data_IF_769882606170
#
_entry.id   IF_769882606170
#
_cell.length_a   1.000
_cell.length_b   1.000
_cell.length_c   1.000
_cell.angle_alpha   90.00
_cell.angle_beta   90.00
_cell.angle_gamma   90.00
#
_symmetry.space_group_name_H-M   'P 1'
#
loop_
_entity.id
_entity.type
_entity.pdbx_description
1 polymer ?
#
# COMPACT_ATOMS: atom_id res chain seq x y z
N UNK A 1 -40.42 2.75 20.49
CA UNK A 1 -39.80 4.28 19.75
C UNK A 1 -38.62 4.39 20.54
N UNK A 2 -37.27 3.37 19.65
CA UNK A 2 -36.39 3.76 20.17
C UNK A 2 -35.56 4.91 20.04
N UNK A 3 -34.82 5.12 20.81
CA UNK A 3 -33.86 6.84 20.50
C UNK A 3 -32.60 6.28 19.59
N UNK A 4 -32.84 7.09 18.64
CA UNK A 4 -32.29 7.11 17.01
C UNK A 4 -30.69 8.57 18.39
N UNK A 5 -30.20 7.82 18.69
CA UNK A 5 -28.49 8.42 19.66
C UNK A 5 -27.87 8.39 17.79
N UNK A 6 -27.52 9.87 17.25
CA UNK A 6 -26.73 9.90 16.32
C UNK A 6 -26.78 9.40 14.97
N UNK A 7 -28.34 9.50 14.62
CA UNK A 7 -28.24 9.08 13.08
C UNK A 7 -27.87 7.55 12.55
N UNK A 8 -27.17 7.14 13.21
CA UNK A 8 -25.76 6.02 12.58
C UNK A 8 -26.72 4.70 12.76
N UNK A 9 -26.48 3.01 12.37
CA UNK A 9 -26.95 2.51 12.57
C UNK A 9 -25.68 1.40 13.07
N UNK A 10 -25.82 0.15 13.64
CA UNK A 10 -25.15 -0.59 14.53
C UNK A 10 -23.86 -0.85 13.55
N UNK A 11 -23.92 -1.33 11.87
CA UNK A 11 -22.70 -1.27 10.95
C UNK A 11 -21.85 0.19 10.97
N UNK A 12 -22.91 0.71 10.78
CA UNK A 12 -22.01 2.02 10.57
C UNK A 12 -21.04 2.57 11.93
N UNK A 13 -21.97 2.74 13.61
CA UNK A 13 -21.06 2.26 14.23
C UNK A 13 -19.97 1.46 14.56
N UNK A 14 -20.04 0.18 13.80
CA UNK A 14 -19.07 -0.80 13.79
C UNK A 14 -17.61 -0.53 13.01
N UNK A 15 -18.22 0.05 11.65
CA UNK A 15 -17.39 0.68 10.79
C UNK A 15 -16.53 2.19 11.09
N UNK A 16 -16.99 3.08 12.32
CA UNK A 16 -16.29 4.04 12.67
C UNK A 16 -15.20 3.86 13.47
N UNK A 17 -15.70 2.72 14.06
CA UNK A 17 -14.78 2.08 15.47
C UNK A 17 -13.63 1.60 14.91
N UNK A 18 -14.35 1.19 14.16
CA UNK A 18 -12.93 0.03 13.27
C UNK A 18 -11.85 1.45 12.87
N UNK A 19 -11.96 2.33 12.10
CA UNK A 19 -11.49 2.84 11.34
C UNK A 19 -10.78 4.18 12.55
N UNK A 20 -11.25 4.25 13.41
CA UNK A 20 -10.77 4.70 15.51
C UNK A 20 -9.32 4.01 15.73
N UNK A 21 -9.67 2.62 15.35
CA UNK A 21 -8.82 1.62 16.02
C UNK A 21 -8.01 1.62 15.09
N UNK A 22 -8.48 1.66 13.67
CA UNK A 22 -6.80 1.42 12.60
C UNK A 22 -6.17 2.68 13.04
N UNK A 23 -6.42 4.17 12.74
CA UNK A 23 -5.67 5.26 13.03
C UNK A 23 -4.89 5.22 14.48
N UNK A 24 -5.38 5.05 15.42
CA UNK A 24 -5.17 5.00 17.24
C UNK A 24 -4.00 3.83 16.29
N UNK A 25 -4.00 2.59 15.82
CA UNK A 25 -3.05 1.53 16.07
C UNK A 25 -2.09 1.78 15.00
N UNK A 26 -2.20 2.74 13.62
CA UNK A 26 -1.14 3.29 12.80
C UNK A 26 -0.36 4.39 13.42
N UNK A 27 -0.85 5.35 14.29
CA UNK A 27 0.19 6.11 15.14
C UNK A 27 0.77 4.83 15.66
N UNK A 28 0.12 4.44 16.83
CA UNK A 28 1.25 3.21 17.59
C UNK A 28 2.28 2.81 17.32
N UNK A 29 1.76 1.67 16.06
CA UNK A 29 2.84 0.91 15.32
C UNK A 29 3.88 1.73 14.78
N UNK A 30 3.96 2.83 14.22
CA UNK A 30 4.57 3.82 13.66
C UNK A 30 5.85 4.29 14.61
N UNK A 31 5.05 4.63 15.97
CA UNK A 31 6.12 5.02 16.77
C UNK A 31 7.38 4.67 17.81
N UNK A 32 6.49 3.04 17.80
CA UNK A 32 6.78 2.20 19.08
C UNK A 32 7.05 1.17 18.26
N UNK A 33 6.71 0.59 17.42
CA UNK A 33 6.89 -1.04 16.78
C UNK A 33 5.35 -1.73 17.32
N UNK A 34 5.50 -2.88 16.54
CA UNK A 34 4.47 -3.49 16.44
C UNK A 34 4.89 -4.60 18.32
N UNK A 35 5.98 -4.47 18.28
CA UNK A 35 6.12 -5.52 19.28
C UNK A 35 5.99 -4.81 21.16
N UNK A 36 6.30 -3.87 20.55
CA UNK A 36 5.87 -2.76 21.83
C UNK A 36 4.21 -2.22 22.29
N UNK A 37 3.49 -2.65 21.12
CA UNK A 37 2.27 -1.55 21.42
C UNK A 37 0.72 -2.76 21.93
N UNK A 38 -0.05 -2.81 22.29
CA UNK A 38 -0.63 -2.98 23.21
C UNK A 38 -1.89 -3.10 22.70
N UNK A 39 -3.02 -3.93 22.92
CA UNK A 39 -4.42 -3.60 22.64
C UNK A 39 -4.87 -2.47 23.52
N UNK A 40 -4.88 -2.63 24.36
CA UNK A 40 -5.20 -1.17 25.60
C UNK A 40 -4.58 -0.22 25.50
N UNK A 41 -3.49 -0.05 24.65
CA UNK A 41 -2.73 1.19 24.09
C UNK A 41 -3.46 1.56 23.29
N UNK A 42 -3.67 0.35 22.26
CA UNK A 42 -4.64 1.37 20.94
C UNK A 42 -6.21 1.59 21.34
N UNK A 43 -6.96 0.65 22.30
CA UNK A 43 -8.00 1.73 22.80
C UNK A 43 -7.97 2.62 23.58
N UNK A 44 -7.00 2.65 24.38
CA UNK A 44 -6.94 4.18 25.30
C UNK A 44 -6.72 5.50 23.99
N UNK A 45 -5.99 4.93 22.96
CA UNK A 45 -5.57 6.09 22.00
C UNK A 45 -6.50 6.30 21.24
N UNK A 46 -7.18 4.97 20.50
CA UNK A 46 -8.93 5.08 19.69
C UNK A 46 -10.30 5.51 20.97
N UNK A 47 -9.82 6.03 21.80
CA UNK A 47 -11.10 6.20 23.02
C UNK A 47 -12.52 4.95 22.92
N UNK A 48 -11.81 3.55 22.80
CA UNK A 48 -13.01 2.57 22.09
C UNK A 48 -12.22 1.61 23.44
N UNK A 49 -13.26 1.38 24.01
CA UNK A 49 -13.69 0.14 25.42
C UNK A 49 -12.72 -1.09 24.53
N UNK A 50 -12.35 -1.80 24.78
CA UNK A 50 -11.30 -3.47 24.88
C UNK A 50 -12.25 -3.98 24.31
N UNK A 51 -13.74 -4.16 25.01
CA UNK A 51 -14.71 -5.30 24.56
C UNK A 51 -15.06 -4.83 23.11
N UNK A 52 -14.81 -3.43 22.37
CA UNK A 52 -15.59 -3.34 21.81
C UNK A 52 -14.31 -3.38 20.21
N UNK A 53 -13.05 -3.35 20.85
CA UNK A 53 -12.02 -3.85 20.29
C UNK A 53 -12.51 -5.69 19.64
N UNK A 54 -12.62 -6.23 20.39
CA UNK A 54 -12.61 -7.55 19.89
C UNK A 54 -13.77 -7.57 19.55
N UNK A 55 -14.97 -6.91 19.13
CA UNK A 55 -16.07 -6.99 18.46
C UNK A 55 -15.28 -6.48 16.76
N UNK A 56 -14.78 -6.10 16.81
CA UNK A 56 -13.50 -5.60 15.19
C UNK A 56 -12.63 -6.73 15.10
N UNK A 57 -11.73 -6.82 16.04
CA UNK A 57 -10.89 -7.36 15.47
C UNK A 57 -10.49 -8.55 16.48
N UNK A 58 -9.87 -10.09 15.81
CA UNK A 58 -9.73 -11.15 16.64
C UNK A 58 -8.26 -10.91 17.79
N UNK A 59 -7.48 -10.23 17.50
CA UNK A 59 -6.52 -10.02 17.84
C UNK A 59 -5.48 -8.77 17.64
N UNK A 60 -4.79 -8.57 18.11
CA UNK A 60 -3.55 -7.16 17.66
C UNK A 60 -2.96 -7.52 16.10
N UNK A 61 -2.55 -8.61 16.00
CA UNK A 61 -2.09 -8.97 14.93
C UNK A 61 -3.46 -8.97 13.47
N UNK A 62 -4.28 -9.68 14.13
CA UNK A 62 -5.53 -9.09 13.06
C UNK A 62 -5.84 -7.69 12.17
N UNK A 63 -5.83 -6.68 13.86
CA UNK A 63 -5.96 -5.27 13.21
C UNK A 63 -4.42 -4.84 12.69
N UNK A 64 -3.00 -5.44 12.77
CA UNK A 64 -2.04 -4.41 11.98
C UNK A 64 -2.66 -5.34 10.64
N UNK A 65 -2.60 -6.58 10.06
CA UNK A 65 -2.93 -7.10 8.75
C UNK A 65 -4.84 -6.39 7.68
N UNK A 66 -5.41 -6.28 9.19
CA UNK A 66 -6.13 -5.30 8.66
C UNK A 66 -5.68 -3.50 7.96
N UNK A 67 -5.07 -2.89 8.89
CA UNK A 67 -4.32 -1.57 8.86
C UNK A 67 -3.62 -1.85 7.11
N UNK A 68 -2.69 -3.14 7.28
CA UNK A 68 -1.88 -3.22 5.96
C UNK A 68 -2.84 -2.91 4.99
N UNK A 69 -4.16 -3.64 4.86
CA UNK A 69 -4.85 -4.24 3.78
C UNK A 69 -5.76 -2.45 3.33
N UNK A 70 -5.93 -1.65 4.54
CA UNK A 70 -6.52 -0.34 4.48
C UNK A 70 -5.37 0.52 3.54
N UNK A 71 -4.35 0.62 3.87
CA UNK A 71 -3.43 0.99 3.06
C UNK A 71 -2.89 0.84 1.72
N UNK A 72 -2.89 -0.64 1.63
CA UNK A 72 -2.93 -1.19 0.25
C UNK A 72 -4.64 -0.79 -0.68
N UNK A 73 -5.53 -1.52 -0.17
CA UNK A 73 -7.03 -0.56 -0.82
C UNK A 73 -6.82 1.06 -1.55
N UNK A 74 -6.46 1.85 -0.75
CA UNK A 74 -6.25 3.02 -1.16
C UNK A 74 -5.08 3.12 -2.09
N UNK A 75 -3.83 2.65 -2.02
CA UNK A 75 -3.10 3.21 -2.95
C UNK A 75 -3.93 2.26 -4.72
N UNK A 76 -4.24 0.92 -4.40
CA UNK A 76 -5.35 0.51 -5.61
C UNK A 76 -5.99 1.44 -5.72
N UNK A 77 -7.13 1.88 -5.05
CA UNK A 77 -8.10 3.15 -5.65
C UNK A 77 -7.27 4.02 -6.38
N UNK A 78 -6.29 5.07 -5.88
CA UNK A 78 -5.59 6.13 -6.43
C UNK A 78 -4.87 5.53 -7.69
N UNK A 79 -4.55 4.43 -8.05
CA UNK A 79 -3.80 3.68 -9.07
C UNK A 79 -4.69 3.63 -10.33
N UNK A 80 -5.91 3.08 -9.76
CA UNK A 80 -6.81 2.82 -10.69
C UNK A 80 -7.62 3.82 -11.61
N UNK A 81 -7.97 4.63 -10.87
CA UNK A 81 -8.58 5.74 -10.76
C UNK A 81 -7.69 6.65 -11.78
N UNK A 82 -6.73 6.73 -11.52
CA UNK A 82 -5.42 7.67 -12.06
C UNK A 82 -5.28 7.21 -13.90
N UNK A 83 -5.17 5.25 -13.87
CA UNK A 83 -4.86 4.79 -14.91
C UNK A 83 -6.47 4.51 -15.52
N UNK A 84 -7.41 5.11 -15.09
CA UNK A 84 -8.35 5.04 -16.09
C UNK A 84 -9.00 6.41 -16.88
N UNK A 85 -8.38 7.96 -15.71
CA UNK A 85 -8.34 8.93 -15.99
C UNK A 85 -7.52 9.55 -17.07
N UNK A 86 -6.28 8.89 -17.30
CA UNK A 86 -5.52 9.13 -18.42
C UNK A 86 -5.59 7.89 -19.59
N UNK A 87 -6.08 7.23 -19.62
CA UNK A 87 -6.94 5.74 -20.99
C UNK A 87 -6.86 6.86 -22.23
N UNK A 88 -5.86 6.12 -23.10
CA UNK A 88 -5.57 6.96 -24.29
C UNK A 88 -4.41 7.48 -24.30
N UNK A 89 -4.01 8.29 -23.41
CA UNK A 89 -2.40 8.60 -23.24
C UNK A 89 -1.47 7.14 -23.37
N UNK A 90 -0.23 7.46 -23.92
CA UNK A 90 1.14 6.87 -24.26
C UNK A 90 1.87 6.44 -22.81
N UNK A 91 2.49 4.94 -22.88
CA UNK A 91 2.55 4.35 -21.52
C UNK A 91 3.74 5.72 -20.65
N UNK A 92 4.51 6.31 -22.18
CA UNK A 92 5.76 7.02 -21.72
C UNK A 92 5.07 8.57 -20.86
N UNK A 93 3.58 8.96 -21.46
CA UNK A 93 3.10 10.07 -20.80
C UNK A 93 2.95 9.18 -19.11
N UNK A 94 2.02 8.49 -19.02
CA UNK A 94 0.89 7.83 -18.22
C UNK A 94 2.27 7.40 -17.03
N UNK A 95 2.76 6.86 -17.48
CA UNK A 95 3.72 6.02 -15.77
C UNK A 95 4.51 6.88 -15.15
N UNK A 96 5.17 7.88 -15.49
CA UNK A 96 5.82 8.85 -14.63
C UNK A 96 4.28 9.48 -13.19
N UNK A 97 3.11 9.90 -13.93
CA UNK A 97 2.17 9.86 -13.17
C UNK A 97 1.88 8.83 -12.15
N UNK A 98 2.13 7.76 -12.37
CA UNK A 98 1.71 6.49 -11.48
C UNK A 98 2.66 6.28 -10.90
N UNK A 99 3.92 6.55 -11.28
CA UNK A 99 4.44 6.58 -9.79
C UNK A 99 4.99 7.22 -9.06
N UNK A 100 4.90 8.65 -9.25
CA UNK A 100 4.71 9.53 -8.79
C UNK A 100 3.69 9.46 -7.50
N UNK A 101 2.32 8.89 -7.90
CA UNK A 101 1.12 8.54 -6.77
C UNK A 101 1.52 7.65 -5.95
N UNK A 102 2.34 6.76 -6.54
CA UNK A 102 2.65 5.80 -5.83
C UNK A 102 3.82 5.78 -4.99
N UNK A 103 4.52 6.43 -5.13
CA UNK A 103 5.74 7.44 -3.89
C UNK A 103 4.88 7.69 -2.81
N UNK A 104 4.17 9.40 -3.44
CA UNK A 104 3.09 9.88 -2.25
C UNK A 104 2.31 9.02 -1.37
N UNK A 105 1.72 8.02 -2.05
CA UNK A 105 0.91 7.13 -1.41
C UNK A 105 1.91 6.47 -0.39
N UNK A 106 2.51 5.93 -0.33
CA UNK A 106 3.56 5.01 0.67
C UNK A 106 4.36 6.45 1.83
N UNK A 107 5.04 7.21 1.22
CA UNK A 107 5.74 8.58 1.54
C UNK A 107 5.35 9.29 2.69
N UNK A 108 4.23 10.17 1.82
CA UNK A 108 3.81 11.21 2.21
C UNK A 108 3.09 10.86 4.11
N UNK A 109 2.62 10.19 4.57
CA UNK A 109 2.52 10.07 5.97
C UNK A 109 3.62 9.01 6.51
N UNK A 110 4.59 10.17 7.30
CA UNK A 110 5.85 8.85 7.45
C UNK A 110 5.16 8.04 8.17
N UNK A 111 4.08 7.69 9.18
CA UNK A 111 3.38 6.76 9.88
C UNK A 111 3.44 5.53 8.84
N UNK A 112 3.01 5.79 7.72
CA UNK A 112 2.52 4.70 6.61
C UNK A 112 3.64 4.40 6.35
N UNK A 113 4.94 4.94 5.80
CA UNK A 113 6.03 4.64 5.48
C UNK A 113 6.72 3.62 7.03
N UNK A 114 6.95 3.88 7.79
CA UNK A 114 7.52 3.24 8.97
C UNK A 114 6.53 1.90 9.07
N UNK A 115 5.32 1.62 9.33
CA UNK A 115 4.40 0.84 9.49
C UNK A 115 4.61 0.18 8.28
N UNK A 116 4.67 0.65 6.80
CA UNK A 116 5.19 -0.28 5.70
C UNK A 116 6.53 -1.19 5.23
N UNK A 117 7.89 -0.01 5.58
CA UNK A 117 8.80 -0.53 5.18
C UNK A 117 9.78 -0.76 6.82
N UNK A 118 8.99 -0.63 8.00
CA UNK A 118 9.93 -0.95 9.08
C UNK A 118 9.83 -1.86 9.55
N UNK A 119 9.85 -1.94 10.73
CA UNK A 119 10.10 -3.49 11.37
C UNK A 119 9.05 -4.92 10.88
N UNK A 120 8.02 -4.44 10.12
CA UNK A 120 7.23 -5.09 9.80
C UNK A 120 7.69 -6.73 9.16
N UNK A 121 8.92 -6.71 8.86
CA UNK A 121 9.48 -8.34 8.55
C UNK A 121 9.80 -9.17 9.54
N UNK A 122 9.07 -10.05 9.60
CA UNK A 122 9.21 -11.32 10.67
C UNK A 122 8.50 -11.08 11.99
N UNK A 123 6.92 -10.26 11.27
CA UNK A 123 6.35 -10.39 12.63
C UNK A 123 5.58 -11.78 12.82
N UNK A 124 5.14 -12.25 11.66
CA UNK A 124 4.48 -13.44 11.47
C UNK A 124 4.19 -13.59 9.96
N UNK A 125 3.46 -15.43 9.72
CA UNK A 125 3.47 -15.59 8.71
C UNK A 125 2.10 -15.18 7.94
N UNK A 126 1.07 -14.71 9.16
CA UNK A 126 -0.02 -14.37 8.39
C UNK A 126 0.13 -12.65 7.84
N UNK A 127 1.04 -11.69 8.61
CA UNK A 127 1.10 -10.48 8.25
C UNK A 127 2.32 -10.41 6.98
N UNK A 128 2.93 -11.60 6.38
CA UNK A 128 3.92 -11.88 5.51
C UNK A 128 3.17 -11.90 4.09
N UNK A 129 2.03 -13.02 4.29
CA UNK A 129 0.96 -13.49 3.47
C UNK A 129 0.29 -12.20 3.12
N UNK A 130 -0.34 -11.59 4.20
CA UNK A 130 -0.90 -10.23 3.50
C UNK A 130 -0.28 -9.15 2.86
N UNK A 131 1.46 -9.14 3.02
CA UNK A 131 2.29 -7.99 2.26
C UNK A 131 2.60 -8.53 0.89
N UNK A 132 2.68 -10.30 1.04
CA UNK A 132 2.51 -10.55 -0.62
C UNK A 132 1.40 -10.80 -1.63
N UNK A 133 0.38 -10.54 -0.82
CA UNK A 133 -1.07 -10.45 -1.59
C UNK A 133 -1.02 -8.87 -2.51
N UNK A 134 -0.44 -8.16 -1.31
CA UNK A 134 -0.26 -6.51 -1.85
C UNK A 134 0.32 -6.68 -2.91
N UNK A 135 1.99 -6.83 -3.13
CA UNK A 135 2.23 -7.04 -4.24
C UNK A 135 2.04 -7.37 -5.09
N UNK A 136 1.66 -8.65 -4.81
CA UNK A 136 0.73 -9.83 -6.13
C UNK A 136 -0.53 -8.55 -6.99
N UNK A 137 -1.34 -7.80 -5.94
CA UNK A 137 -2.11 -7.02 -6.73
C UNK A 137 -1.58 -6.02 -7.35
N UNK A 138 -0.18 -5.29 -6.72
CA UNK A 138 0.27 -4.41 -7.69
C UNK A 138 1.18 -5.01 -9.02
N UNK A 139 1.32 -6.52 -9.24
CA UNK A 139 2.23 -6.66 -10.43
C UNK A 139 0.73 -7.37 -11.06
N UNK A 140 0.00 -7.67 -10.89
CA UNK A 140 -1.77 -7.66 -11.53
C UNK A 140 -1.89 -6.42 -12.08
N UNK A 141 -2.00 -5.61 -11.53
CA UNK A 141 -2.27 -4.07 -12.04
C UNK A 141 -1.15 -3.93 -13.07
N UNK A 142 0.21 -3.86 -12.73
CA UNK A 142 0.94 -3.92 -14.08
C UNK A 142 0.85 -4.25 -15.29
N UNK A 143 0.35 -5.80 -14.98
CA UNK A 143 0.85 -6.58 -16.24
C UNK A 143 -0.91 -6.14 -17.04
N UNK A 144 -2.11 -5.85 -16.62
CA UNK A 144 -3.03 -5.51 -17.14
C UNK A 144 -2.87 -3.71 -17.89
N UNK A 145 -1.76 -2.75 -17.16
CA UNK A 145 -1.26 -1.37 -17.46
C UNK A 145 -0.83 -2.11 -18.86
N UNK A 146 0.38 -3.25 -19.12
CA UNK A 146 1.05 -3.74 -20.42
C UNK A 146 0.34 -4.09 -21.15
N UNK A 147 -0.72 -4.83 -21.01
CA UNK A 147 -1.90 -5.43 -22.38
C UNK A 147 -2.30 -4.07 -22.76
N UNK A 148 -2.70 -3.38 -21.90
CA UNK A 148 -3.55 -2.24 -22.43
C UNK A 148 -2.96 -1.39 -23.51
N UNK A 149 -1.63 -1.40 -23.07
CA UNK A 149 -0.41 -0.53 -24.54
C UNK A 149 -0.24 -1.87 -25.40
N UNK A 150 0.20 -3.00 -24.78
CA UNK A 150 0.77 -3.71 -25.94
C UNK A 150 -0.02 -4.96 -26.85
N UNK A 151 -0.80 -5.07 -26.44
CA UNK A 151 -2.44 -6.04 -26.54
C UNK A 151 -1.73 -7.05 -25.60
N UNK A 152 -2.69 -8.05 -25.84
CA UNK A 152 -2.69 -9.79 -25.39
C UNK A 152 -1.16 -10.47 -25.45
N UNK A 153 -0.79 -10.54 -24.49
CA UNK A 153 0.33 -11.41 -25.07
C UNK A 153 0.10 -13.06 -25.17
N UNK A 154 1.16 -13.69 -25.68
CA UNK A 154 1.05 -14.87 -26.09
C UNK A 154 1.33 -15.89 -24.45
N UNK A 155 0.69 -17.26 -24.59
CA UNK A 155 0.82 -18.00 -23.18
C UNK A 155 3.00 -17.73 -22.42
N UNK A 156 4.01 -17.77 -23.31
CA UNK A 156 4.91 -17.81 -22.96
C UNK A 156 5.70 -16.82 -22.49
N UNK A 157 5.10 -15.65 -23.36
CA UNK A 157 5.38 -13.80 -23.06
C UNK A 157 4.75 -13.32 -21.72
N UNK A 158 2.97 -14.36 -21.35
CA UNK A 158 2.58 -13.77 -20.03
C UNK A 158 3.17 -14.27 -18.93
N UNK A 159 4.29 -15.67 -18.92
CA UNK A 159 4.92 -16.33 -17.66
C UNK A 159 5.99 -15.33 -17.63
N UNK A 160 6.63 -14.87 -18.79
CA UNK A 160 7.69 -13.99 -18.67
C UNK A 160 7.50 -12.37 -18.33
N UNK A 161 6.12 -11.50 -18.16
CA UNK A 161 5.60 -11.04 -18.08
C UNK A 161 5.20 -10.37 -16.61
N UNK A 162 4.64 -11.61 -16.45
CA UNK A 162 4.60 -12.44 -14.52
C UNK A 162 5.65 -12.35 -13.89
N UNK A 163 6.29 -13.02 -14.28
CA UNK A 163 7.87 -12.88 -13.31
C UNK A 163 8.54 -11.24 -13.70
N UNK A 164 8.73 -10.44 -14.44
CA UNK A 164 9.37 -9.27 -14.77
C UNK A 164 8.13 -8.03 -13.69
N UNK A 165 6.89 -8.12 -13.79
CA UNK A 165 6.35 -7.45 -12.98
C UNK A 165 6.30 -7.99 -11.61
N UNK A 166 6.01 -9.03 -10.79
CA UNK A 166 6.90 -9.38 -9.98
C UNK A 166 8.10 -8.94 -9.59
N UNK A 167 9.12 -8.99 -9.76
CA UNK A 167 10.31 -8.19 -9.80
C UNK A 167 10.00 -7.08 -9.75
N UNK A 168 9.75 -6.46 -10.47
CA UNK A 168 9.34 -5.01 -10.63
C UNK A 168 9.23 -4.39 -9.76
N UNK A 169 8.11 -4.93 -9.23
CA UNK A 169 7.17 -4.47 -7.93
C UNK A 169 8.41 -4.40 -6.51
N UNK A 170 8.91 -5.39 -6.51
CA UNK A 170 9.65 -5.97 -5.47
C UNK A 170 10.80 -4.76 -5.46
N UNK A 171 11.68 -4.38 -6.53
CA UNK A 171 11.95 -3.31 -7.15
C UNK A 171 12.08 -2.15 -6.67
N UNK A 172 10.53 -1.83 -6.68
CA UNK A 172 10.24 -0.07 -6.24
C UNK A 172 9.65 -0.15 -4.77
N UNK A 173 9.88 -1.32 -4.55
CA UNK A 173 9.48 -1.12 -3.14
C UNK A 173 10.50 -1.09 -2.29
N UNK A 174 12.01 -1.97 -2.89
CA UNK A 174 13.07 -2.48 -2.48
C UNK A 174 13.92 -0.65 -2.36
N UNK A 175 14.02 0.30 -3.60
CA UNK A 175 14.18 1.46 -4.23
C UNK A 175 13.44 2.56 -2.54
N UNK A 176 12.13 2.45 -2.67
CA UNK A 176 11.25 3.21 -1.42
C UNK A 176 12.06 2.94 0.05
N UNK A 177 12.37 1.76 0.30
CA UNK A 177 12.97 0.93 1.57
C UNK A 177 14.13 1.79 1.50
N UNK A 178 15.27 1.49 0.83
CA UNK A 178 16.72 1.91 0.89
C UNK A 178 16.56 3.65 1.13
N UNK A 179 15.76 4.19 0.87
CA UNK A 179 15.60 5.56 0.42
C UNK A 179 15.21 6.38 1.51
N UNK A 180 14.66 5.60 2.52
CA UNK A 180 13.65 5.37 3.77
C UNK A 180 14.59 5.59 4.82
N UNK A 181 15.89 5.17 4.44
CA UNK A 181 17.22 4.54 5.70
C UNK A 181 17.90 6.30 6.00
N UNK A 182 17.98 6.92 4.64
CA UNK A 182 19.07 7.81 4.82
C UNK A 182 18.28 9.38 4.68
N UNK A 183 16.84 9.41 4.15
CA UNK A 183 15.72 10.29 3.43
C UNK A 183 15.12 11.33 4.52
N UNK A 184 15.64 12.62 4.83
CA UNK A 184 14.55 13.48 5.34
C UNK A 184 13.14 13.69 4.49
N UNK A 185 11.97 12.92 5.34
CA UNK A 185 10.75 12.64 4.62
C UNK A 185 10.01 14.09 4.56
N UNK A 186 10.27 15.49 4.92
CA UNK A 186 9.81 16.59 5.06
C UNK A 186 10.99 17.45 3.80
N UNK A 187 11.82 16.83 3.02
CA UNK A 187 12.71 17.24 2.10
C UNK A 187 12.06 17.32 0.95
N UNK A 188 11.12 18.06 0.01
CA UNK A 188 10.18 18.30 -1.24
C UNK A 188 11.24 17.53 -2.49
N UNK A 189 12.84 17.77 -2.38
CA UNK A 189 13.74 17.66 -3.09
C UNK A 189 14.15 16.16 -3.35
N UNK A 190 14.27 15.41 -2.56
CA UNK A 190 14.73 14.27 -2.22
C UNK A 190 13.27 13.60 -2.20
N UNK A 191 12.44 13.56 -1.77
CA UNK A 191 11.02 12.67 -2.57
C UNK A 191 10.77 13.11 -4.64
N UNK A 192 11.26 14.15 -4.91
CA UNK A 192 11.32 14.58 -6.70
C UNK A 192 12.31 13.12 -7.10
N UNK A 193 13.32 13.04 -6.04
CA UNK A 193 15.14 11.98 -6.72
C UNK A 193 14.15 11.09 -6.80
N UNK A 194 13.74 10.37 -5.57
CA UNK A 194 13.24 8.99 -5.28
C UNK A 194 11.77 8.75 -6.78
N UNK A 195 11.00 10.02 -7.23
CA UNK A 195 10.31 9.40 -7.99
C UNK A 195 10.60 9.56 -9.52
N UNK A 196 12.23 10.16 -9.75
CA UNK A 196 12.61 10.10 -10.87
C UNK A 196 13.55 8.67 -10.83
N UNK A 197 14.33 8.14 -9.55
CA UNK A 197 14.96 7.11 -9.91
C UNK A 197 13.62 5.73 -10.02
N UNK A 198 12.74 5.87 -9.23
CA UNK A 198 11.36 5.18 -9.79
C UNK A 198 11.08 4.70 -11.40
N UNK A 199 11.04 5.88 -11.90
CA UNK A 199 10.63 6.18 -13.25
C UNK A 199 11.78 5.66 -13.82
N UNK A 200 12.78 5.73 -13.99
CA UNK A 200 13.96 5.20 -14.44
C UNK A 200 13.95 3.79 -14.35
N UNK A 201 13.95 3.14 -13.14
CA UNK A 201 14.01 1.94 -12.90
C UNK A 201 12.83 1.01 -13.55
N UNK A 202 11.10 1.71 -13.62
CA UNK A 202 9.87 1.39 -14.57
C UNK A 202 10.54 1.22 -15.81
N UNK A 203 11.18 2.61 -16.70
CA UNK A 203 11.42 1.99 -18.10
C UNK A 203 12.40 1.54 -18.24
N UNK A 204 13.33 1.28 -17.88
CA UNK A 204 14.62 0.27 -18.19
C UNK A 204 14.04 -0.89 -18.56
N UNK A 205 13.73 -1.42 -17.39
CA UNK A 205 13.05 -2.81 -17.40
C UNK A 205 11.92 -3.38 -18.37
N UNK A 206 11.25 -2.02 -18.04
CA UNK A 206 9.92 -2.19 -19.37
C UNK A 206 10.02 -1.72 -20.72
N UNK A 207 11.48 -1.51 -20.96
CA UNK A 207 12.27 -1.33 -22.31
C UNK A 207 12.85 -2.62 -22.49
N UNK A 208 13.36 -4.05 -21.99
CA UNK A 208 13.64 -4.63 -21.89
C UNK A 208 12.71 -6.22 -22.53
N UNK A 209 11.41 -5.84 -21.90
CA UNK A 209 10.29 -6.27 -22.23
C UNK A 209 9.71 -6.03 -23.94
N UNK A 210 10.20 -5.29 -24.07
CA UNK A 210 9.45 -4.74 -25.68
C UNK A 210 10.59 -5.27 -26.67
N UNK A 211 11.58 -5.19 -26.57
CA UNK A 211 13.17 -4.99 -27.26
C UNK A 211 13.27 -6.68 -27.30
N UNK A 212 12.64 -7.42 -26.80
CA UNK A 212 12.61 -9.25 -28.05
C UNK A 212 11.61 -9.62 -28.58
N UNK A 213 11.23 -8.38 -29.23
CA UNK A 213 10.49 -8.88 -30.28
C UNK A 213 10.65 -8.52 -31.40
#
# INVERSE_FOLDING_TARGET
MGRVIRGLDADQRRAERREQLLDAALDLFSKQGYPNTSIEQICTTAYVGTKSFYEVFDSREACYVALLKRTSERLEDTMTRLATTHAGGSEREVAPGLLSAFAHALVDDPRIARVTFGQAGGISPTVERQRRTNRRWAAGFLEQLWDAYDGQPSELDRRTRHGVAIGLVGGLFDLISDWLLDADLYNRRQLEDLIDDLTTFYITVRRGLVTEH
#
